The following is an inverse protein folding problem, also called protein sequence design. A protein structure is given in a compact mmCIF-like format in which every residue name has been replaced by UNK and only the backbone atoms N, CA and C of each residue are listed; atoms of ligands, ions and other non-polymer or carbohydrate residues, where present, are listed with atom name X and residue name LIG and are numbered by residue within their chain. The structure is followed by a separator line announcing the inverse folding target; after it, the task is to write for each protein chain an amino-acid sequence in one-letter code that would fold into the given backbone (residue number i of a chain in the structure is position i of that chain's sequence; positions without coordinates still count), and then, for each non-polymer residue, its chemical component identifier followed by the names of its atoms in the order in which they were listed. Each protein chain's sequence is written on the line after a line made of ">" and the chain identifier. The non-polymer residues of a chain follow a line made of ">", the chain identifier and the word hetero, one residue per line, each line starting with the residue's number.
data_IF_663381276957
#
_entry.id   IF_663381276957
#
_cell.length_a   1.000
_cell.length_b   1.000
_cell.length_c   1.000
_cell.angle_alpha   90.00
_cell.angle_beta   90.00
_cell.angle_gamma   90.00
#
_symmetry.space_group_name_H-M   'P 1'
#
loop_
_entity.id
_entity.type
_entity.pdbx_description
1 polymer ?
#
# COMPACT_ATOMS: atom_id res chain seq x y z
N UNK A 1 1.49 -14.35 10.44
CA UNK A 1 2.93 -15.03 10.53
C UNK A 1 3.63 -14.91 8.72
N UNK A 2 4.10 -13.91 8.29
CA UNK A 2 4.89 -14.25 7.30
C UNK A 2 5.33 -15.74 6.87
N UNK A 3 5.04 -15.88 5.25
CA UNK A 3 5.88 -17.27 5.18
C UNK A 3 7.42 -16.84 4.64
N UNK A 4 8.15 -18.16 5.42
CA UNK A 4 10.03 -18.00 5.60
C UNK A 4 10.48 -17.17 4.03
N UNK A 5 9.51 -17.61 2.84
CA UNK A 5 10.26 -16.94 1.52
C UNK A 5 10.44 -15.72 1.80
N UNK A 6 9.16 -15.01 2.09
CA UNK A 6 9.37 -13.63 2.25
C UNK A 6 9.81 -13.03 3.43
N UNK A 7 10.10 -13.55 4.63
CA UNK A 7 11.04 -12.88 5.35
C UNK A 7 12.70 -12.89 4.80
N UNK A 8 12.77 -13.97 4.25
CA UNK A 8 14.22 -14.49 3.65
C UNK A 8 14.42 -13.05 2.42
N UNK A 9 13.63 -12.52 1.16
CA UNK A 9 13.35 -11.74 0.65
C UNK A 9 13.49 -10.31 1.11
N UNK A 10 13.00 -10.03 2.44
CA UNK A 10 13.03 -9.01 3.26
C UNK A 10 14.50 -8.93 4.03
N UNK A 11 15.07 -10.05 4.47
CA UNK A 11 16.25 -9.56 4.90
C UNK A 11 17.57 -9.41 3.76
N UNK A 12 16.77 -10.32 2.45
CA UNK A 12 18.09 -9.92 1.87
C UNK A 12 18.17 -8.43 1.09
N UNK A 13 16.91 -7.75 0.63
CA UNK A 13 16.49 -6.78 0.54
C UNK A 13 17.41 -5.58 1.70
N UNK A 14 17.16 -6.06 2.77
CA UNK A 14 17.64 -4.84 3.89
C UNK A 14 19.37 -4.96 4.33
N UNK A 15 19.73 -6.18 4.46
CA UNK A 15 21.21 -6.11 3.82
C UNK A 15 21.71 -5.73 2.85
N UNK A 16 20.90 -6.10 1.59
CA UNK A 16 21.57 -5.77 0.47
C UNK A 16 21.94 -3.67 0.74
N UNK A 17 20.61 -2.80 1.37
CA UNK A 17 20.87 -1.78 1.50
C UNK A 17 21.97 -1.15 2.72
N UNK A 18 21.70 -1.68 3.18
CA UNK A 18 22.86 -1.59 4.82
C UNK A 18 24.05 -2.13 4.09
N UNK A 19 24.36 -2.88 3.50
CA UNK A 19 25.97 -2.81 2.68
C UNK A 19 26.81 -1.68 1.95
N UNK A 20 25.46 -1.66 1.05
CA UNK A 20 25.35 0.08 0.27
C UNK A 20 25.65 1.19 1.21
N UNK A 21 25.23 1.09 2.34
CA UNK A 21 25.49 2.24 3.89
C UNK A 21 23.96 3.35 3.41
N UNK A 22 23.14 2.69 2.88
CA UNK A 22 21.92 3.45 2.40
C UNK A 22 20.91 3.08 4.11
N UNK A 23 20.55 4.39 4.63
CA UNK A 23 19.72 4.24 5.58
C UNK A 23 18.43 3.74 5.41
N UNK A 24 17.67 2.93 6.08
CA UNK A 24 16.00 2.27 6.03
C UNK A 24 15.39 2.89 7.12
N UNK A 25 14.27 3.42 6.74
CA UNK A 25 13.72 4.12 7.78
C UNK A 25 12.11 2.76 7.30
N UNK A 26 11.80 2.16 8.47
CA UNK A 26 10.43 1.16 8.67
C UNK A 26 9.70 1.40 9.77
N UNK A 27 8.27 1.36 9.30
CA UNK A 27 7.22 1.31 10.26
C UNK A 27 6.43 0.09 9.89
N UNK A 28 6.01 -0.60 11.21
CA UNK A 28 4.94 -1.42 10.99
C UNK A 28 3.23 -0.83 10.49
N UNK A 29 3.21 -1.56 9.66
CA UNK A 29 1.34 -1.67 8.79
C UNK A 29 0.27 -2.63 10.11
N UNK A 30 -1.01 -1.96 9.60
CA UNK A 30 -1.70 -2.77 10.12
C UNK A 30 -2.14 -3.90 10.03
N UNK A 31 -1.44 -4.98 9.19
CA UNK A 31 -1.33 -6.34 9.45
C UNK A 31 -0.04 -7.02 9.86
N UNK A 32 1.62 -5.79 10.23
CA UNK A 32 2.17 -6.53 10.89
C UNK A 32 1.94 -6.72 12.99
N UNK A 33 2.99 -7.72 12.93
CA UNK A 33 2.91 -7.70 14.37
C UNK A 33 4.33 -6.51 14.98
N UNK A 34 3.95 -4.68 15.55
CA UNK A 34 5.07 -3.88 15.84
C UNK A 34 5.56 -4.92 16.77
N UNK A 35 5.39 -5.49 17.65
CA UNK A 35 6.63 -6.20 18.32
C UNK A 35 7.38 -6.66 18.21
N UNK A 36 7.32 -8.01 16.73
CA UNK A 36 8.36 -8.83 15.89
C UNK A 36 8.50 -7.85 15.02
N UNK A 37 8.42 -6.39 14.85
CA UNK A 37 8.91 -6.28 13.84
C UNK A 37 10.27 -5.17 14.73
N UNK A 38 9.73 -5.06 15.84
CA UNK A 38 10.96 -4.54 16.48
C UNK A 38 11.59 -5.18 17.36
N UNK A 39 11.30 -6.22 17.14
CA UNK A 39 12.59 -7.15 17.46
C UNK A 39 14.25 -7.23 16.91
N UNK A 40 15.62 -7.05 17.65
CA UNK A 40 16.83 -6.91 17.41
C UNK A 40 16.61 -4.98 16.54
N UNK A 41 15.67 -4.75 16.49
CA UNK A 41 15.80 -3.29 15.91
C UNK A 41 17.25 -2.28 16.35
N UNK A 42 17.40 -2.18 17.74
CA UNK A 42 18.91 -1.63 18.05
C UNK A 42 19.69 -2.02 17.34
N UNK A 43 20.45 -3.48 16.91
CA UNK A 43 21.06 -4.31 16.79
C UNK A 43 21.31 -3.62 15.27
N UNK A 44 20.10 -3.34 14.50
CA UNK A 44 19.81 -2.96 13.16
C UNK A 44 19.94 -1.52 13.01
N UNK A 45 20.03 -1.08 13.79
CA UNK A 45 19.56 0.45 14.23
C UNK A 45 21.35 0.91 13.54
N UNK A 46 22.69 -0.26 14.43
CA UNK A 46 24.29 0.19 14.00
C UNK A 46 24.38 -0.01 12.32
N UNK A 47 23.30 -0.53 11.25
CA UNK A 47 23.65 -1.04 9.82
C UNK A 47 22.69 0.17 9.77
N UNK A 48 22.17 1.13 10.30
CA UNK A 48 21.64 2.18 9.64
C UNK A 48 20.23 1.68 9.21
N UNK A 49 19.67 0.64 9.49
CA UNK A 49 18.21 -0.27 9.30
C UNK A 49 17.55 0.47 10.80
N UNK A 50 16.43 1.52 10.40
CA UNK A 50 15.72 2.12 11.58
C UNK A 50 14.51 1.44 11.49
N UNK A 51 14.09 0.72 12.63
CA UNK A 51 12.36 0.19 12.83
C UNK A 51 11.88 1.13 13.59
N UNK A 52 10.46 1.44 13.63
CA UNK A 52 9.76 1.53 14.33
C UNK A 52 9.62 0.75 15.63
N UNK A 53 9.96 0.97 16.86
CA UNK A 53 9.37 0.39 17.65
C UNK A 53 7.77 0.62 18.04
N UNK A 54 7.16 -0.61 19.00
CA UNK A 54 5.97 -0.52 19.42
C UNK A 54 5.70 1.28 19.91
N UNK A 55 4.82 2.00 19.54
CA UNK A 55 4.33 3.12 19.84
C UNK A 55 4.07 3.15 21.76
N UNK A 56 4.74 4.27 22.11
CA UNK A 56 4.50 4.32 23.78
C UNK A 56 5.01 5.77 23.81
N UNK A 57 4.35 6.27 22.91
CA UNK A 57 4.18 7.99 23.05
C UNK A 57 5.16 8.61 22.57
N UNK A 58 6.26 8.23 22.20
CA UNK A 58 7.36 8.95 22.01
C UNK A 58 7.89 8.25 20.07
N UNK A 59 7.29 8.91 19.13
CA UNK A 59 7.81 8.49 18.11
C UNK A 59 9.03 8.98 17.83
N UNK A 60 9.51 8.10 17.17
CA UNK A 60 11.19 8.19 16.91
C UNK A 60 11.13 9.18 15.81
N UNK A 61 12.46 9.67 15.95
CA UNK A 61 12.51 10.67 14.93
C UNK A 61 14.42 10.82 14.25
N UNK A 62 14.70 10.82 13.50
CA UNK A 62 15.95 10.42 13.09
C UNK A 62 16.19 11.96 12.20
N UNK A 63 17.88 12.23 12.69
CA UNK A 63 18.07 13.93 11.93
C UNK A 63 19.02 13.42 11.30
N UNK A 64 19.08 13.78 9.85
CA UNK A 64 20.12 14.15 8.62
C UNK A 64 20.41 15.20 8.26
N UNK A 65 21.29 15.29 7.49
CA UNK A 65 22.10 16.81 7.16
C UNK A 65 22.70 16.94 5.63
N UNK A 66 22.11 18.15 4.81
CA UNK A 66 22.90 17.97 3.74
C UNK A 66 22.78 19.33 3.53
N UNK A 67 23.59 19.85 2.37
CA UNK A 67 23.66 21.58 2.02
C UNK A 67 22.73 21.81 2.19
N UNK A 68 21.35 21.87 2.71
CA UNK A 68 20.28 22.44 2.66
C UNK A 68 19.78 22.61 4.16
N UNK A 69 20.87 22.06 4.79
CA UNK A 69 20.75 21.63 6.74
C UNK A 69 20.15 20.35 7.25
N UNK A 70 19.10 20.96 8.11
CA UNK A 70 19.03 19.45 8.93
C UNK A 70 17.23 18.82 8.36
N UNK A 71 17.13 17.90 8.09
CA UNK A 71 16.10 17.00 7.60
C UNK A 71 15.52 15.89 9.17
N UNK A 72 14.69 16.14 9.41
CA UNK A 72 14.06 15.07 10.29
C UNK A 72 13.05 14.14 9.90
N UNK A 73 13.51 13.12 10.19
CA UNK A 73 12.36 11.76 9.39
C UNK A 73 11.73 11.14 10.83
N UNK A 74 10.34 11.48 10.57
CA UNK A 74 9.34 11.14 12.07
C UNK A 74 8.88 9.70 11.70
N UNK A 75 9.13 8.47 12.36
CA UNK A 75 8.15 7.52 12.02
C UNK A 75 7.10 7.20 12.83
N UNK A 76 5.77 7.26 12.05
CA UNK A 76 4.64 6.72 12.87
C UNK A 76 4.02 5.34 12.51
N UNK A 77 4.15 4.79 13.33
CA UNK A 77 4.00 3.22 13.31
C UNK A 77 1.85 3.32 13.03
N UNK A 78 1.25 2.45 12.26
CA UNK A 78 0.04 2.15 12.56
C UNK A 78 -0.76 2.45 13.99
N UNK A 79 -1.35 3.05 14.08
CA UNK A 79 -2.19 3.46 15.25
C UNK A 79 -3.82 3.52 15.36
N UNK A 80 -3.55 1.97 16.82
CA UNK A 80 -5.09 1.88 17.12
C UNK A 80 -5.45 2.74 18.45
N UNK A 81 -6.77 3.26 17.95
CA UNK A 81 -7.26 3.92 19.39
C UNK A 81 -6.69 3.35 20.89
N UNK A 82 -7.21 2.55 20.73
CA UNK A 82 -6.78 1.83 22.12
C UNK A 82 -5.31 1.45 22.78
N UNK A 83 -4.44 1.79 21.71
CA UNK A 83 -2.95 2.10 21.91
C UNK A 83 -2.39 3.20 22.91
N UNK A 84 -3.11 4.36 21.74
CA UNK A 84 -2.87 6.00 22.22
C UNK A 84 -3.54 5.69 23.41
N UNK A 85 -4.88 5.50 23.74
CA UNK A 85 -5.44 5.98 24.58
C UNK A 85 -4.93 5.16 26.18
N UNK A 86 -4.35 3.99 25.97
CA UNK A 86 -3.25 3.34 26.93
C UNK A 86 -2.10 4.61 27.63
N UNK A 87 -1.20 5.03 26.95
CA UNK A 87 -0.39 5.63 26.44
C UNK A 87 -1.06 7.33 26.96
N UNK A 88 -2.03 8.47 26.71
CA UNK A 88 -2.10 8.81 27.20
C UNK A 88 -3.56 9.04 27.98
N UNK A 89 -3.76 8.69 28.92
CA UNK A 89 -5.27 7.86 29.67
C UNK A 89 -5.75 9.40 29.82
N UNK A 90 -5.31 10.65 29.62
CA UNK A 90 -5.72 12.00 30.05
C UNK A 90 -6.53 12.58 28.84
N UNK A 91 -6.13 11.83 27.79
CA UNK A 91 -6.86 12.67 26.72
C UNK A 91 -7.86 11.74 26.35
N UNK A 92 -8.67 12.39 25.65
CA UNK A 92 -9.85 11.74 25.21
C UNK A 92 -9.52 11.47 23.54
N UNK A 93 -9.54 9.57 23.54
CA UNK A 93 -9.33 9.17 22.30
C UNK A 93 -10.40 8.23 22.32
N UNK A 94 -11.20 8.56 21.34
CA UNK A 94 -12.86 7.83 20.91
C UNK A 94 -12.35 7.13 19.47
N UNK A 95 -11.37 7.77 18.42
CA UNK A 95 -11.38 7.63 17.04
C UNK A 95 -10.23 7.43 16.99
N UNK A 96 -9.64 7.10 15.55
CA UNK A 96 -8.46 7.27 14.70
C UNK A 96 -8.50 8.50 14.27
N UNK A 97 -9.02 9.26 13.95
CA UNK A 97 -8.65 10.43 13.91
C UNK A 97 -7.99 11.23 15.29
N UNK A 98 -8.72 11.03 16.15
CA UNK A 98 -8.27 11.57 18.11
C UNK A 98 -7.32 10.76 18.07
N UNK A 99 -6.62 9.46 17.92
CA UNK A 99 -5.53 9.23 17.93
C UNK A 99 -4.07 9.09 17.19
N UNK A 100 -4.44 9.56 16.41
CA UNK A 100 -3.57 10.32 15.07
C UNK A 100 -2.90 11.48 15.37
N UNK A 101 -4.07 12.41 15.88
CA UNK A 101 -3.97 13.55 16.15
C UNK A 101 -3.31 14.05 17.72
N UNK A 102 -3.53 12.93 18.43
CA UNK A 102 -2.62 13.43 19.43
C UNK A 102 -1.38 12.98 19.23
N UNK A 103 -1.34 11.98 18.79
CA UNK A 103 0.15 11.53 18.73
C UNK A 103 1.27 12.33 17.95
N UNK A 104 0.55 12.95 16.92
CA UNK A 104 0.81 14.25 15.93
C UNK A 104 1.51 15.37 16.63
N UNK A 105 0.48 15.55 17.86
CA UNK A 105 0.68 16.85 18.48
C UNK A 105 1.92 16.41 19.88
N UNK A 106 2.09 15.66 19.62
CA UNK A 106 2.87 15.39 21.24
C UNK A 106 4.80 14.75 20.13
N UNK A 107 4.58 14.70 18.71
CA UNK A 107 6.11 14.97 18.21
C UNK A 107 6.98 15.73 18.58
N UNK A 108 6.62 17.13 18.72
CA UNK A 108 6.76 18.00 19.20
C UNK A 108 7.76 18.74 17.47
N UNK A 109 7.17 18.60 16.89
CA UNK A 109 7.81 19.39 14.97
C UNK A 109 8.21 20.71 15.29
N UNK A 110 9.65 20.78 15.24
CA UNK A 110 10.27 22.38 14.81
C UNK A 110 10.05 23.03 13.23
N UNK A 111 9.22 23.59 13.10
CA UNK A 111 8.65 24.02 12.11
C UNK A 111 9.82 24.85 11.00
N UNK A 112 10.79 25.13 12.04
CA UNK A 112 11.72 25.83 10.98
C UNK A 112 12.75 24.72 10.72
N UNK A 113 12.41 23.51 10.78
CA UNK A 113 13.23 22.36 9.93
C UNK A 113 12.46 21.92 9.27
N UNK A 114 13.10 21.01 8.05
CA UNK A 114 12.32 20.22 7.39
C UNK A 114 12.13 18.63 8.22
N UNK A 115 10.92 18.66 7.79
CA UNK A 115 10.45 17.49 8.46
C UNK A 115 9.23 16.36 7.28
N UNK A 116 10.03 15.42 7.36
CA UNK A 116 9.56 14.42 6.67
C UNK A 116 8.51 13.05 7.59
N UNK A 117 7.45 12.93 7.43
CA UNK A 117 6.49 11.92 8.29
C UNK A 117 6.63 10.35 6.81
N UNK A 118 6.69 9.26 7.82
CA UNK A 118 6.09 7.76 7.35
C UNK A 118 5.34 7.41 8.42
N UNK A 119 3.77 7.75 7.49
CA UNK A 119 2.72 6.91 8.58
C UNK A 119 2.03 5.87 7.53
N UNK A 120 1.23 5.08 8.20
CA UNK A 120 0.82 3.46 7.84
C UNK A 120 -0.81 3.88 8.09
N UNK A 121 -1.89 5.01 7.45
CA UNK A 121 -3.48 5.63 7.91
C UNK A 121 -3.97 5.78 6.53
N UNK A 122 -5.01 5.81 6.86
CA UNK A 122 -6.10 5.83 5.85
C UNK A 122 -6.63 6.93 5.79
N UNK A 123 -5.92 8.08 5.02
CA UNK A 123 -6.32 9.36 4.85
C UNK A 123 -7.76 9.47 3.99
N UNK A 124 -8.88 10.44 4.89
CA UNK A 124 -10.20 10.21 3.86
C UNK A 124 -9.66 11.36 2.25
N UNK A 125 -10.53 11.01 1.59
CA UNK A 125 -10.54 10.93 0.09
C UNK A 125 -9.68 9.66 -0.64
N UNK A 126 -8.63 9.21 -0.08
CA UNK A 126 -8.23 8.33 -1.12
C UNK A 126 -8.97 7.16 -1.76
N UNK A 127 -8.68 6.82 -2.90
CA UNK A 127 -9.41 5.75 -3.29
C UNK A 127 -8.66 4.15 -3.32
N UNK A 128 -9.49 3.51 -2.76
CA UNK A 128 -9.15 2.08 -2.35
C UNK A 128 -9.01 0.61 -3.84
N UNK A 129 -8.67 0.04 -3.25
CA UNK A 129 -8.69 -1.48 -4.13
C UNK A 129 -9.51 -2.49 -3.41
N UNK A 130 -9.81 -3.85 -3.97
CA UNK A 130 -10.27 -5.17 -3.48
C UNK A 130 -9.34 -6.00 -2.41
N UNK A 131 -8.34 -5.61 -2.73
CA UNK A 131 -7.02 -6.64 -1.78
C UNK A 131 -6.84 -5.44 -0.34
N UNK A 132 -7.67 -4.28 -0.04
CA UNK A 132 -7.72 -3.51 0.90
C UNK A 132 -8.55 -4.00 2.07
N UNK A 133 -8.04 -4.16 3.35
CA UNK A 133 -9.74 -4.17 4.07
C UNK A 133 -10.05 -3.11 4.47
N UNK A 134 -10.92 -3.52 4.51
CA UNK A 134 -12.00 -2.40 4.92
C UNK A 134 -12.78 -2.16 6.54
N UNK A 135 -12.24 -1.35 7.16
CA UNK A 135 -12.99 -1.05 8.50
C UNK A 135 -14.21 -0.70 8.08
N UNK A 136 -15.29 -1.22 9.05
CA UNK A 136 -17.31 -1.18 8.74
C UNK A 136 -17.28 0.12 9.62
N UNK A 137 -17.80 0.68 8.17
CA UNK A 137 -18.42 2.02 8.56
C UNK A 137 -17.14 2.95 8.29
N UNK A 138 -16.19 2.70 8.01
CA UNK A 138 -15.51 4.35 7.81
C UNK A 138 -14.47 4.58 8.97
N UNK A 139 -14.70 4.07 10.02
CA UNK A 139 -14.16 4.66 10.89
C UNK A 139 -12.29 4.53 11.36
N UNK A 140 -11.44 4.45 10.64
CA UNK A 140 -10.47 4.76 10.71
C UNK A 140 -9.70 5.58 9.70
N UNK A 141 -10.48 6.39 9.11
CA UNK A 141 -10.84 7.54 8.42
C UNK A 141 -9.92 8.87 8.96
N UNK A 142 -8.58 9.44 8.61
CA UNK A 142 -7.56 10.63 9.02
C UNK A 142 -7.68 11.75 8.06
N UNK A 143 -8.29 12.99 8.45
CA UNK A 143 -8.13 14.17 8.06
C UNK A 143 -6.63 14.15 7.32
N UNK A 144 -6.59 14.51 5.59
CA UNK A 144 -5.42 14.91 6.01
C UNK A 144 -4.52 15.99 6.59
N UNK A 145 -5.52 17.43 6.97
CA UNK A 145 -5.06 18.25 7.73
C UNK A 145 -3.44 17.99 8.67
N UNK A 146 -4.51 16.61 9.28
CA UNK A 146 -3.54 16.30 10.41
C UNK A 146 -2.10 16.06 10.35
N UNK A 147 -1.82 15.87 9.04
CA UNK A 147 -0.47 15.88 8.51
C UNK A 147 0.39 17.15 8.22
N UNK A 148 -0.43 18.46 8.06
CA UNK A 148 -0.20 19.66 7.13
C UNK A 148 1.41 20.20 8.02
N UNK A 149 1.79 20.10 8.87
CA UNK A 149 3.26 20.67 9.34
C UNK A 149 4.21 19.72 8.45
N UNK A 150 4.31 18.58 7.92
CA UNK A 150 5.60 18.15 7.47
C UNK A 150 5.89 18.56 5.96
N UNK A 151 6.94 19.01 5.21
CA UNK A 151 7.75 19.28 4.44
C UNK A 151 6.91 17.86 3.28
N UNK A 152 7.33 17.09 3.84
CA UNK A 152 6.66 15.37 2.86
C UNK A 152 5.99 14.74 3.78
N UNK A 153 4.74 13.54 3.45
CA UNK A 153 4.04 12.80 4.51
C UNK A 153 4.21 11.50 2.92
N UNK A 154 5.05 10.17 3.30
CA UNK A 154 5.17 9.43 2.60
C UNK A 154 3.96 8.26 3.46
N UNK A 155 2.81 7.88 2.64
CA UNK A 155 1.90 7.15 3.11
C UNK A 155 2.18 5.78 2.94
N UNK A 156 1.57 5.01 3.85
CA UNK A 156 1.69 3.38 3.57
C UNK A 156 -0.50 3.44 3.88
N UNK A 157 -0.61 1.97 3.54
CA UNK A 157 -1.56 1.53 3.84
C UNK A 157 -2.66 1.20 2.40
N UNK A 158 -2.66 2.48 1.54
CA UNK A 158 -3.61 2.26 0.65
C UNK A 158 -2.49 1.76 -0.71
N UNK A 159 -3.08 0.60 -1.80
CA UNK A 159 -2.05 0.06 -2.42
C UNK A 159 -2.53 0.67 -3.86
N UNK A 160 -2.63 2.06 -4.12
CA UNK A 160 -3.23 2.44 -5.63
C UNK A 160 -2.09 3.74 -5.11
N UNK A 161 -0.92 3.85 -5.97
CA UNK A 161 -0.25 5.47 -6.25
C UNK A 161 -1.57 6.27 -6.09
N UNK A 162 -1.61 7.64 -5.11
CA UNK A 162 -2.06 8.60 -5.04
C UNK A 162 -1.59 10.00 -4.40
N UNK A 163 -1.42 11.03 -5.15
CA UNK A 163 -1.09 12.29 -4.11
C UNK A 163 -2.31 12.82 -3.47
N UNK A 164 -1.65 14.08 -2.66
CA UNK A 164 -2.68 14.70 -2.12
C UNK A 164 -1.81 15.67 -1.77
N UNK A 165 -2.50 17.06 -1.14
CA UNK A 165 -2.20 18.63 -1.02
C UNK A 165 -1.21 18.99 -1.84
N UNK A 166 -1.11 19.34 -3.52
CA UNK A 166 -0.24 18.82 -3.81
C UNK A 166 0.60 18.53 -4.20
N UNK A 167 1.37 17.25 -3.83
CA UNK A 167 2.02 15.82 -4.03
C UNK A 167 2.96 16.13 -2.71
N UNK A 168 2.50 16.92 -1.23
CA UNK A 168 3.34 16.97 -0.22
C UNK A 168 2.96 15.60 0.73
N UNK A 169 1.87 15.38 0.32
CA UNK A 169 1.52 13.93 1.12
C UNK A 169 1.03 12.71 -0.03
N UNK A 170 1.25 11.15 -0.06
CA UNK A 170 1.40 10.58 -1.04
C UNK A 170 1.50 9.13 -0.52
N UNK A 171 0.28 8.72 -1.20
CA UNK A 171 0.71 7.10 -1.14
C UNK A 171 1.01 6.48 -2.31
N UNK A 172 2.84 6.01 -1.78
CA UNK A 172 3.12 4.99 -3.04
C UNK A 172 2.58 3.74 -3.96
N UNK A 173 1.95 3.34 -2.93
CA UNK A 173 1.12 2.42 -3.02
C UNK A 173 1.90 1.29 -2.57
N UNK A 174 1.55 -0.21 -3.38
CA UNK A 174 2.54 -1.62 -3.07
C UNK A 174 3.28 -1.82 -4.71
N UNK A 175 4.45 -2.66 -4.06
CA UNK A 175 5.36 -2.83 -5.48
C UNK A 175 5.02 -4.06 -6.37
N UNK A 176 4.02 -4.60 -6.09
CA UNK A 176 3.36 -5.79 -7.45
C UNK A 176 1.59 -5.21 -7.08
N UNK A 177 0.75 -5.82 -7.60
CA UNK A 177 -0.93 -6.13 -8.01
C UNK A 177 -0.64 -7.27 -7.37
N UNK A 178 -1.99 -6.94 -6.02
CA UNK A 178 -2.56 -7.74 -5.15
C UNK A 178 -3.56 -8.31 -5.52
N UNK A 179 -4.65 -7.44 -6.44
CA UNK A 179 -6.19 -7.80 -6.76
C UNK A 179 -6.29 -7.33 -8.59
N UNK A 180 -7.25 -7.85 -9.26
CA UNK A 180 -7.23 -7.67 -10.45
C UNK A 180 -7.81 -6.58 -10.20
N UNK A 181 -8.32 -5.70 -9.56
CA UNK A 181 -9.28 -4.49 -9.23
C UNK A 181 -7.72 -3.50 -9.81
N UNK A 182 -6.43 -4.08 -9.42
CA UNK A 182 -5.19 -3.28 -9.85
C UNK A 182 -4.70 -3.47 -10.75
N UNK A 183 -5.57 -4.27 -12.11
CA UNK A 183 -4.57 -4.44 -13.55
C UNK A 183 -4.09 -3.35 -14.14
N UNK A 184 -4.99 -1.76 -13.95
CA UNK A 184 -4.82 -0.50 -15.01
C UNK A 184 -3.75 0.26 -14.18
N UNK A 185 -3.35 0.34 -12.71
CA UNK A 185 -2.10 0.74 -12.55
C UNK A 185 -1.06 0.64 -12.35
N UNK A 186 -0.12 1.37 -12.34
CA UNK A 186 1.07 1.35 -12.75
C UNK A 186 2.10 1.59 -11.38
N UNK A 187 2.44 0.31 -10.84
CA UNK A 187 3.54 0.25 -9.96
C UNK A 187 4.79 0.94 -9.94
N UNK A 188 5.24 1.47 -9.11
CA UNK A 188 6.37 2.44 -8.96
C UNK A 188 6.91 3.01 -7.58
N UNK A 189 8.13 3.36 -7.81
CA UNK A 189 8.76 3.93 -6.30
C UNK A 189 8.84 5.23 -6.35
N UNK A 190 8.26 5.97 -5.52
CA UNK A 190 8.45 7.53 -5.29
C UNK A 190 9.13 7.78 -4.35
N UNK A 191 10.29 8.54 -5.34
CA UNK A 191 11.30 8.92 -5.20
C UNK A 191 11.52 11.04 -5.04
N UNK A 192 12.01 11.12 -3.83
CA UNK A 192 11.08 12.53 -3.10
C UNK A 192 12.92 13.66 -3.10
N UNK A 193 12.68 14.58 -3.83
CA UNK A 193 14.17 15.26 -3.48
C UNK A 193 13.59 16.23 -2.13
N UNK A 194 14.11 16.81 -1.67
CA UNK A 194 13.88 17.89 -0.44
C UNK A 194 14.66 19.00 -0.66
N UNK A 195 14.50 19.99 -1.29
CA UNK A 195 15.67 21.25 -1.38
C UNK A 195 15.49 21.81 -0.39
N UNK A 196 15.57 23.47 -0.02
CA UNK A 196 15.29 24.01 1.09
C UNK A 196 13.82 23.76 1.39
N UNK A 197 13.72 24.92 2.82
CA UNK A 197 12.52 24.27 3.68
C UNK A 197 11.10 24.42 2.72
N UNK A 198 10.09 23.90 2.36
CA UNK A 198 9.01 23.73 1.90
C UNK A 198 8.87 23.76 0.38
N UNK A 199 10.36 23.16 -0.11
CA UNK A 199 10.62 22.89 -1.51
C UNK A 199 10.74 21.08 -1.51
N UNK A 200 9.88 20.75 -2.44
CA UNK A 200 9.65 18.79 -2.40
C UNK A 200 9.68 18.55 -3.98
N UNK A 201 10.04 17.94 -4.68
CA UNK A 201 10.43 17.58 -5.78
C UNK A 201 9.93 15.97 -5.86
N UNK A 202 8.89 15.67 -6.57
CA UNK A 202 8.80 14.06 -6.84
C UNK A 202 8.77 13.55 -8.52
N UNK A 203 9.17 12.08 -7.97
CA UNK A 203 9.38 11.79 -9.37
C UNK A 203 9.10 10.32 -9.19
N UNK A 204 8.51 9.71 -10.25
CA UNK A 204 8.17 8.04 -10.30
C UNK A 204 9.11 7.39 -10.48
N UNK A 205 9.32 6.37 -10.45
CA UNK A 205 10.32 5.26 -10.98
C UNK A 205 9.33 4.26 -11.22
N UNK A 206 8.83 3.82 -12.45
CA UNK A 206 7.99 1.97 -12.76
C UNK A 206 8.68 1.39 -12.45
N UNK A 207 7.91 0.08 -11.56
CA UNK A 207 8.48 -0.92 -11.84
C UNK A 207 7.74 -2.30 -12.46
N UNK A 208 8.80 -3.08 -12.89
CA UNK A 208 8.31 -3.91 -14.22
C UNK A 208 8.43 -5.59 -13.30
N UNK A 209 7.21 -6.18 -13.03
CA UNK A 209 7.37 -7.25 -12.11
C UNK A 209 8.09 -8.01 -13.06
N UNK A 210 7.68 -9.57 -12.47
CA UNK A 210 8.60 -10.57 -13.19
C UNK A 210 7.41 -11.00 -14.39
N UNK A 211 6.45 -11.01 -13.57
CA UNK A 211 5.15 -11.19 -14.19
C UNK A 211 3.56 -10.70 -13.57
N UNK A 212 2.78 -9.92 -14.88
CA UNK A 212 2.14 -8.88 -14.17
C UNK A 212 1.13 -9.79 -13.58
N UNK A 213 -0.21 -8.81 -13.05
CA UNK A 213 -1.23 -9.19 -13.10
C UNK A 213 -2.39 -8.75 -13.67
N UNK A 214 -2.93 -9.54 -14.98
CA UNK A 214 -3.63 -9.04 -16.07
C UNK A 214 -5.21 -9.34 -16.20
N UNK A 215 -5.86 -8.16 -16.60
CA UNK A 215 -7.51 -9.07 -16.73
C UNK A 215 -7.55 -9.41 -18.56
N UNK A 216 -7.93 -10.48 -19.22
CA UNK A 216 -8.61 -10.16 -20.35
C UNK A 216 -9.95 -10.20 -20.69
N UNK A 217 -10.50 -9.64 -21.25
CA UNK A 217 -12.12 -9.97 -22.10
C UNK A 217 -12.29 -10.06 -23.41
N UNK A 218 -12.70 -11.39 -23.66
CA UNK A 218 -13.23 -11.66 -25.18
C UNK A 218 -13.81 -13.01 -25.28
N UNK A 219 -13.78 -13.17 -26.21
CA UNK A 219 -14.82 -14.34 -26.54
C UNK A 219 -13.53 -15.98 -26.47
N UNK A 220 -13.78 -17.20 -26.53
CA UNK A 220 -12.79 -17.88 -25.88
C UNK A 220 -12.25 -18.50 -27.51
N UNK A 221 -12.57 -17.90 -28.97
CA UNK A 221 -12.06 -17.88 -29.77
C UNK A 221 -11.33 -16.77 -29.88
N UNK A 222 -11.33 -15.88 -29.99
CA UNK A 222 -10.50 -14.68 -29.68
C UNK A 222 -9.01 -14.92 -28.68
N UNK A 223 -9.10 -14.90 -27.50
CA UNK A 223 -8.37 -15.02 -26.86
C UNK A 223 -7.32 -16.52 -26.76
N UNK A 224 -8.30 -17.37 -26.60
CA UNK A 224 -7.52 -18.55 -27.82
C UNK A 224 -6.87 -18.59 -28.50
N UNK A 225 -7.03 -17.61 -29.72
CA UNK A 225 -6.21 -17.60 -30.84
C UNK A 225 -5.09 -16.71 -30.68
N UNK A 226 -3.64 -17.72 -32.01
CA UNK A 226 -2.12 -17.39 -31.67
C UNK A 226 -1.94 -15.48 -32.01
N UNK A 227 -3.11 -14.78 -32.32
CA UNK A 227 -3.01 -13.78 -33.16
C UNK A 227 -3.11 -13.15 -31.90
N UNK A 228 -4.27 -13.27 -31.10
CA UNK A 228 -4.19 -12.72 -29.40
C UNK A 228 -2.97 -12.52 -28.38
N UNK A 229 -2.38 -13.97 -28.52
CA UNK A 229 -1.15 -14.10 -27.40
C UNK A 229 -0.13 -14.23 -27.78
N UNK A 230 0.31 -14.56 -29.04
CA UNK A 230 1.94 -14.34 -29.36
C UNK A 230 3.09 -13.49 -28.96
N UNK A 231 2.61 -11.58 -28.87
CA UNK A 231 2.73 -10.86 -28.52
C UNK A 231 2.69 -10.35 -27.05
N UNK A 232 1.88 -11.24 -26.32
CA UNK A 232 1.94 -11.15 -24.83
C UNK A 232 2.52 -11.90 -24.28
N UNK A 233 3.20 -11.39 -22.76
CA UNK A 233 3.44 -12.78 -21.84
C UNK A 233 2.50 -13.86 -21.60
N UNK A 234 2.40 -14.78 -21.68
CA UNK A 234 0.97 -15.51 -21.43
C UNK A 234 1.83 -16.21 -19.96
N UNK A 235 3.14 -15.75 -19.63
CA UNK A 235 3.57 -16.11 -18.03
C UNK A 235 2.54 -15.33 -17.34
N UNK A 236 1.77 -14.29 -17.50
CA UNK A 236 1.63 -13.49 -16.49
C UNK A 236 0.55 -13.60 -15.56
N UNK A 237 0.05 -13.57 -14.52
CA UNK A 237 -1.21 -13.78 -13.64
C UNK A 237 -2.47 -13.85 -14.37
N UNK A 238 -3.26 -14.12 -14.93
CA UNK A 238 -4.19 -14.06 -15.76
C UNK A 238 -5.73 -14.39 -15.05
N UNK A 239 -6.17 -13.19 -14.75
CA UNK A 239 -8.23 -13.75 -15.01
C UNK A 239 -8.74 -13.39 -16.66
N UNK A 240 -9.90 -14.17 -16.81
CA UNK A 240 -10.05 -13.95 -18.72
C UNK A 240 -11.59 -14.12 -18.26
N UNK A 241 -11.95 -13.32 -18.55
CA UNK A 241 -13.72 -12.91 -18.63
C UNK A 241 -14.00 -13.06 -20.25
N UNK A 242 -14.94 -14.71 -20.10
CA UNK A 242 -15.93 -14.83 -21.48
C UNK A 242 -16.55 -14.10 -21.94
N UNK A 243 -16.82 -14.04 -23.39
CA UNK A 243 -18.11 -13.04 -23.68
C UNK A 243 -19.03 -13.95 -23.89
N UNK A 244 -18.25 -15.35 -24.44
CA UNK A 244 -19.33 -16.79 -24.80
C UNK A 244 -21.00 -16.55 -23.84
N UNK A 245 -21.81 -16.84 -24.72
CA UNK A 245 -23.50 -17.25 -24.32
C UNK A 245 -23.07 -18.39 -23.59
N UNK A 246 -22.83 -19.43 -24.04
CA UNK A 246 -22.57 -20.26 -23.23
C UNK A 246 -21.29 -20.93 -22.83
N UNK A 247 -21.41 -21.64 -21.87
CA UNK A 247 -20.27 -22.20 -20.80
C UNK A 247 -19.28 -23.22 -21.95
N UNK A 248 -18.29 -22.60 -22.11
CA UNK A 248 -16.88 -23.62 -22.68
C UNK A 248 -16.59 -24.64 -22.32
N UNK A 249 -16.86 -25.72 -22.20
CA UNK A 249 -16.28 -26.86 -21.63
C UNK A 249 -15.34 -27.55 -21.34
N UNK A 250 -14.28 -27.29 -20.05
CA UNK A 250 -13.17 -27.84 -19.48
C UNK A 250 -12.46 -26.47 -20.06
N UNK A 251 -13.27 -25.32 -20.15
CA UNK A 251 -12.56 -24.01 -20.53
C UNK A 251 -11.26 -23.33 -19.86
N UNK A 252 -11.15 -23.77 -18.39
CA UNK A 252 -10.15 -23.06 -17.60
C UNK A 252 -8.88 -24.38 -17.95
N UNK A 253 -8.73 -25.65 -18.21
CA UNK A 253 -7.91 -26.53 -18.82
C UNK A 253 -7.43 -26.18 -20.25
N UNK A 254 -8.46 -25.98 -21.07
CA UNK A 254 -7.90 -25.53 -22.30
C UNK A 254 -7.20 -24.13 -22.15
N UNK A 255 -7.33 -23.05 -21.51
CA UNK A 255 -7.03 -22.13 -21.44
C UNK A 255 -5.60 -21.77 -20.55
N UNK A 256 -5.30 -22.79 -20.09
CA UNK A 256 -3.97 -22.78 -19.11
C UNK A 256 -3.18 -23.56 -20.17
N UNK A 257 -3.33 -24.62 -20.87
CA UNK A 257 -2.23 -24.74 -22.32
C UNK A 257 -1.55 -23.49 -22.61
N UNK A 258 -2.15 -22.54 -22.49
CA UNK A 258 -1.73 -20.75 -23.40
C UNK A 258 -1.32 -20.01 -22.44
N UNK A 259 -2.08 -19.83 -21.42
CA UNK A 259 -1.61 -19.15 -19.95
C UNK A 259 -1.69 -19.51 -18.83
N UNK A 260 -0.57 -20.82 -18.84
CA UNK A 260 -0.51 -21.27 -17.56
C UNK A 260 -0.58 -20.96 -16.00
N UNK A 261 -0.78 -19.77 -15.99
CA UNK A 261 -0.76 -19.13 -14.54
C UNK A 261 -2.32 -18.67 -14.71
N UNK A 262 -2.90 -19.14 -15.32
CA UNK A 262 -4.88 -18.64 -15.15
C UNK A 262 -4.92 -18.69 -14.11
N UNK A 263 -5.59 -17.85 -13.27
CA UNK A 263 -5.90 -17.64 -11.82
C UNK A 263 -7.39 -17.76 -11.83
N UNK A 264 -8.44 -17.05 -12.39
CA UNK A 264 -9.83 -16.97 -12.64
C UNK A 264 -10.32 -17.01 -13.85
N UNK A 265 -11.39 -17.78 -13.86
CA UNK A 265 -12.16 -17.46 -15.37
C UNK A 265 -13.45 -17.50 -15.10
N UNK A 266 -13.82 -16.05 -15.54
CA UNK A 266 -15.29 -15.42 -15.06
C UNK A 266 -16.06 -15.80 -16.54
N UNK A 267 -17.53 -15.35 -16.79
CA UNK A 267 -18.19 -15.28 -17.58
C UNK A 267 -19.22 -13.58 -17.52
N UNK A 268 -19.04 -13.38 -18.38
CA UNK A 268 -19.88 -11.77 -18.82
C UNK A 268 -20.93 -12.22 -19.91
N UNK A 269 -21.86 -12.67 -19.64
CA UNK A 269 -22.71 -13.42 -20.36
C UNK A 269 -24.16 -12.74 -19.73
N UNK A 270 -25.16 -12.69 -20.82
CA UNK A 270 -26.91 -12.79 -20.41
C UNK A 270 -27.02 -13.52 -18.79
N UNK A 271 -26.89 -14.58 -18.90
CA UNK A 271 -27.08 -14.98 -17.48
C UNK A 271 -26.46 -14.58 -16.34
N UNK A 272 -25.13 -13.82 -16.58
CA UNK A 272 -24.32 -13.45 -15.68
C UNK A 272 -24.89 -12.51 -14.88
N UNK A 273 -24.91 -11.34 -16.16
CA UNK A 273 -25.82 -10.12 -15.57
C UNK A 273 -26.46 -10.29 -14.92
N UNK A 274 -28.29 -11.07 -15.47
CA UNK A 274 -29.20 -11.25 -14.73
C UNK A 274 -28.92 -11.81 -13.36
N UNK A 275 -28.17 -12.47 -13.47
CA UNK A 275 -27.59 -12.86 -11.72
C UNK A 275 -27.19 -11.68 -10.92
N UNK A 276 -26.10 -10.98 -11.66
CA UNK A 276 -25.78 -10.06 -10.57
C UNK A 276 -27.28 -8.84 -10.34
N UNK A 277 -27.95 -8.75 -10.98
CA UNK A 277 -29.11 -7.55 -11.12
C UNK A 277 -29.82 -8.05 -9.91
N UNK A 278 -30.31 -9.31 -9.77
CA UNK A 278 -31.02 -10.08 -8.61
C UNK A 278 -30.63 -9.70 -7.91
N UNK A 279 -29.11 -10.29 -7.59
CA UNK A 279 -28.45 -10.03 -6.12
C UNK A 279 -28.66 -8.62 -5.70
N UNK A 280 -28.03 -7.42 -6.83
CA UNK A 280 -27.85 -6.12 -6.22
C UNK A 280 -29.27 -5.49 -6.02
N UNK A 281 -30.66 -5.85 -6.50
CA UNK A 281 -31.97 -5.55 -5.88
C UNK A 281 -32.08 -6.42 -4.55
N UNK A 282 -31.94 -7.55 -4.52
CA UNK A 282 -31.91 -8.66 -2.98
C UNK A 282 -31.35 -7.32 -1.99
N UNK A 283 -30.00 -6.99 -2.28
CA UNK A 283 -28.86 -6.24 -1.38
C UNK A 283 -29.52 -4.52 -1.02
N UNK A 284 -30.02 -3.97 -1.93
CA UNK A 284 -30.85 -2.85 -1.79
C UNK A 284 -32.21 -3.03 -1.10
N UNK A 285 -33.10 -4.13 -1.09
CA UNK A 285 -34.39 -3.96 -0.17
C UNK A 285 -33.70 -4.62 1.05
N UNK A 286 -32.70 -5.14 1.36
CA UNK A 286 -32.16 -5.25 2.66
C UNK A 286 -31.16 -3.99 3.88
N UNK A 287 -31.58 -3.13 2.71
CA UNK A 287 -31.12 -1.57 3.50
C UNK A 287 -32.17 -0.90 3.50
#
# INVERSE_FOLDING_TARGET
>A
VPPSDAVRVLDGFLTSLAQKKVPVFLISGNHDSAERLAFGSQLMMESQVIFSPVYDGEPVKYCMKDEYGEVWIHLLPFLKPAVVRHVFPEEEITSYQDAVSCAVKHMQIDPTKRNVLLAHQFVTGAARCDSEEVSVGGVDQIAAETFQEFDYTALGHIHSPQNFKNGKMRYCGTPLKYSFSECGQKKSVTVVELKEKGTTEIREIGLLPLRDLRSIRGSYLEVSSREFYEDTNTEDYVRIILTDEDDVVDGMQKLRTIYPNLMQLEYDNQRTREAKEITEAQVAEEK
#
